data_IF_349827162477
#
_entry.id   IF_349827162477
#
_cell.length_a   1.000
_cell.length_b   1.000
_cell.length_c   1.000
_cell.angle_alpha   90.00
_cell.angle_beta   90.00
_cell.angle_gamma   90.00
#
_symmetry.space_group_name_H-M   'P 1'
#
loop_
_entity.id
_entity.type
_entity.pdbx_description
1 polymer ?
#
# COMPACT_ATOMS: atom_id res chain seq x y z
N UNK A 1 -1.82 6.52 -3.49
CA UNK A 1 -1.08 6.22 -4.75
C UNK A 1 -0.87 4.99 -4.91
N UNK A 2 -1.23 4.72 -5.87
CA UNK A 2 -0.55 3.40 -6.58
C UNK A 2 1.01 3.01 -5.93
N UNK A 3 1.63 1.86 -6.13
CA UNK A 3 2.63 1.47 -5.90
C UNK A 3 3.36 0.42 -6.53
N UNK A 4 4.67 0.86 -7.22
CA UNK A 4 5.00 -0.50 -8.60
C UNK A 4 5.81 -0.88 -8.11
N UNK A 5 6.52 -2.34 -8.48
CA UNK A 5 7.41 -3.28 -9.06
C UNK A 5 7.87 -3.39 -10.20
N UNK A 6 9.13 -2.64 -10.11
CA UNK A 6 9.79 -2.47 -11.66
C UNK A 6 10.85 -3.69 -11.19
N UNK A 7 10.80 -4.79 -11.97
CA UNK A 7 11.01 -5.99 -12.27
C UNK A 7 12.29 -6.30 -13.64
N UNK A 8 13.42 -6.50 -12.98
CA UNK A 8 14.12 -6.56 -14.41
C UNK A 8 14.11 -8.87 -14.73
N UNK A 9 14.40 -8.72 -15.53
CA UNK A 9 14.18 -9.97 -16.34
C UNK A 9 14.90 -11.26 -16.48
N UNK A 10 16.75 -10.54 -16.82
CA UNK A 10 17.40 -11.69 -16.70
C UNK A 10 17.97 -11.51 -15.35
N UNK A 11 18.95 -12.83 -14.87
CA UNK A 11 19.14 -13.00 -13.33
C UNK A 11 18.23 -12.94 -12.54
N UNK A 12 16.70 -12.19 -12.85
CA UNK A 12 15.70 -12.12 -11.55
C UNK A 12 14.78 -13.16 -11.80
N UNK A 13 13.99 -12.86 -13.10
CA UNK A 13 13.30 -13.61 -12.73
C UNK A 13 13.40 -15.11 -14.12
N UNK A 14 14.63 -15.21 -15.22
CA UNK A 14 15.42 -16.02 -15.44
C UNK A 14 16.85 -16.17 -15.04
N UNK A 15 17.20 -17.53 -15.21
CA UNK A 15 18.65 -17.25 -14.93
C UNK A 15 19.64 -16.92 -16.08
N UNK A 16 20.19 -16.13 -16.09
CA UNK A 16 21.34 -15.36 -16.91
C UNK A 16 22.55 -16.43 -17.12
N UNK A 17 22.70 -17.14 -18.73
CA UNK A 17 24.32 -17.67 -18.64
C UNK A 17 25.15 -16.76 -18.63
N UNK A 18 25.88 -17.03 -17.20
CA UNK A 18 27.55 -16.59 -17.26
C UNK A 18 28.56 -16.45 -18.28
N UNK A 19 28.26 -17.36 -19.24
CA UNK A 19 28.92 -17.22 -20.46
C UNK A 19 28.76 -16.22 -21.57
N UNK A 20 27.57 -16.05 -22.16
CA UNK A 20 27.05 -15.37 -23.06
C UNK A 20 26.35 -14.17 -22.71
N UNK A 21 25.61 -14.19 -21.32
CA UNK A 21 24.87 -13.03 -20.61
C UNK A 21 23.63 -12.94 -21.37
N UNK A 22 23.23 -14.08 -22.15
CA UNK A 22 22.11 -13.86 -23.50
C UNK A 22 21.14 -15.47 -22.69
N UNK A 23 19.62 -14.92 -22.81
CA UNK A 23 19.05 -15.89 -23.35
C UNK A 23 18.44 -16.17 -24.53
N UNK A 24 19.08 -17.03 -25.36
CA UNK A 24 19.42 -16.69 -27.09
C UNK A 24 18.52 -18.08 -27.74
N UNK A 25 18.27 -18.99 -26.66
CA UNK A 25 17.87 -20.17 -26.79
C UNK A 25 16.46 -21.23 -25.89
N UNK A 26 16.29 -21.91 -26.17
CA UNK A 26 15.19 -23.08 -25.23
C UNK A 26 15.86 -23.46 -24.27
N UNK A 27 17.01 -24.37 -24.77
CA UNK A 27 18.02 -24.51 -23.46
C UNK A 27 18.27 -23.78 -22.28
N UNK A 28 19.03 -22.55 -22.47
CA UNK A 28 19.19 -21.69 -21.75
C UNK A 28 18.01 -20.80 -20.94
N UNK A 29 17.05 -21.38 -21.51
CA UNK A 29 15.56 -20.59 -20.46
C UNK A 29 15.29 -21.68 -19.35
N UNK A 30 15.13 -21.03 -18.27
CA UNK A 30 15.24 -21.49 -17.13
C UNK A 30 15.09 -20.16 -16.13
N UNK A 31 13.73 -20.42 -15.34
CA UNK A 31 12.97 -19.90 -14.51
C UNK A 31 14.26 -19.85 -12.70
N UNK A 32 13.98 -19.07 -12.19
CA UNK A 32 14.61 -18.63 -10.86
C UNK A 32 13.77 -19.67 -10.10
N UNK A 33 14.49 -20.04 -8.71
CA UNK A 33 13.95 -21.26 -7.96
C UNK A 33 13.14 -20.25 -7.26
N UNK A 34 12.22 -20.60 -7.08
CA UNK A 34 11.01 -19.87 -5.53
C UNK A 34 10.56 -18.70 -6.46
N UNK A 35 10.11 -18.43 -7.88
CA UNK A 35 10.18 -16.85 -8.69
C UNK A 35 7.82 -17.62 -8.55
N UNK A 36 8.03 -18.88 -9.01
CA UNK A 36 6.24 -18.62 -8.97
C UNK A 36 5.63 -18.62 -7.88
N UNK A 37 6.26 -19.04 -6.53
CA UNK A 37 6.44 -18.86 -5.03
C UNK A 37 5.82 -17.36 -4.78
N UNK A 38 6.96 -17.07 -4.77
CA UNK A 38 7.35 -15.36 -3.76
C UNK A 38 6.68 -14.64 -4.79
N UNK A 39 6.87 -14.59 -5.83
CA UNK A 39 6.56 -13.05 -7.00
C UNK A 39 4.75 -13.35 -6.88
N UNK A 40 3.90 -14.81 -7.18
CA UNK A 40 2.98 -15.01 -7.10
C UNK A 40 2.45 -14.86 -5.84
N UNK A 41 3.11 -14.67 -5.07
CA UNK A 41 2.45 -14.38 -3.30
C UNK A 41 2.45 -12.71 -3.33
N UNK A 42 3.19 -12.34 -4.21
CA UNK A 42 3.15 -10.40 -4.61
C UNK A 42 2.45 -9.90 -5.24
N UNK A 43 1.78 -10.93 -6.06
CA UNK A 43 1.02 -10.18 -7.13
C UNK A 43 -0.21 -10.19 -6.46
N UNK A 44 -0.70 -12.15 -5.68
CA UNK A 44 -1.72 -12.25 -5.56
C UNK A 44 -2.36 -11.29 -4.06
N UNK A 45 -0.93 -10.88 -2.78
CA UNK A 45 -1.43 -10.65 -1.37
C UNK A 45 -0.92 -9.10 -1.55
N UNK A 46 -0.26 -8.32 -2.04
CA UNK A 46 0.28 -7.62 -1.67
C UNK A 46 -0.23 -6.25 -3.19
N UNK A 47 -0.52 -5.04 -2.20
CA UNK A 47 -0.72 -4.16 -3.47
C UNK A 47 0.00 -3.41 -4.08
N UNK A 48 0.60 -4.04 -5.77
CA UNK A 48 1.25 -3.65 -6.22
C UNK A 48 1.63 -3.67 -7.48
N UNK A 49 1.73 -3.23 -8.73
CA UNK A 49 1.40 -2.95 -10.00
C UNK A 49 2.63 -3.59 -10.17
N UNK A 50 2.76 -4.95 -11.19
CA UNK A 50 4.11 -5.02 -11.71
C UNK A 50 4.44 -4.83 -12.60
N UNK A 51 5.96 -4.17 -13.13
CA UNK A 51 6.42 -3.81 -14.57
C UNK A 51 7.34 -4.40 -14.80
N UNK A 52 7.67 -4.70 -15.90
CA UNK A 52 9.06 -5.17 -16.21
C UNK A 52 10.03 -4.61 -16.93
N UNK A 53 11.29 -4.32 -16.70
CA UNK A 53 12.23 -3.27 -17.36
C UNK A 53 13.14 -3.80 -17.51
N UNK A 54 13.97 -4.11 -18.45
CA UNK A 54 14.62 -5.06 -19.23
C UNK A 54 16.12 -3.91 -20.44
N UNK A 55 17.44 -4.20 -19.72
CA UNK A 55 18.34 -4.36 -21.14
C UNK A 55 18.61 -5.37 -21.92
N UNK A 56 18.04 -5.40 -23.08
CA UNK A 56 18.47 -6.10 -23.98
C UNK A 56 19.41 -5.61 -25.62
N UNK A 57 20.64 -5.20 -24.85
CA UNK A 57 21.24 -5.21 -26.31
C UNK A 57 22.20 -5.77 -27.18
N UNK A 58 21.73 -7.39 -27.15
CA UNK A 58 21.72 -8.39 -27.84
C UNK A 58 20.95 -8.29 -28.61
N UNK A 59 19.51 -7.82 -29.23
CA UNK A 59 18.35 -8.04 -29.25
C UNK A 59 18.61 -7.59 -30.76
N UNK A 60 18.50 -8.30 -31.81
CA UNK A 60 18.26 -7.87 -33.22
C UNK A 60 19.54 -8.49 -33.84
N UNK A 61 20.74 -8.95 -33.25
CA UNK A 61 21.83 -9.53 -33.73
C UNK A 61 21.73 -10.78 -34.65
N UNK A 62 22.66 -11.24 -35.19
CA UNK A 62 22.54 -12.53 -35.48
C UNK A 62 22.83 -13.45 -34.90
N UNK A 63 23.23 -13.29 -33.40
CA UNK A 63 23.56 -13.87 -32.53
C UNK A 63 22.44 -14.21 -31.46
N UNK A 64 21.51 -13.17 -31.75
CA UNK A 64 20.32 -13.06 -31.00
C UNK A 64 19.09 -12.48 -31.48
N UNK A 65 18.51 -13.03 -33.01
CA UNK A 65 17.65 -12.92 -33.23
C UNK A 65 16.41 -12.44 -32.82
N UNK A 66 15.36 -11.56 -33.37
CA UNK A 66 14.19 -10.98 -32.57
C UNK A 66 12.85 -12.18 -32.71
N UNK A 67 12.88 -13.14 -33.51
CA UNK A 67 11.75 -13.58 -33.31
C UNK A 67 12.26 -15.31 -32.43
N UNK A 68 13.53 -15.23 -32.11
CA UNK A 68 13.83 -15.90 -30.99
C UNK A 68 13.26 -15.27 -29.50
N UNK A 69 13.70 -14.20 -29.27
CA UNK A 69 13.54 -13.86 -28.11
C UNK A 69 12.00 -13.23 -28.12
N UNK A 70 10.71 -12.92 -29.44
CA UNK A 70 10.21 -12.74 -29.08
C UNK A 70 9.27 -14.36 -28.69
N UNK A 71 9.89 -15.33 -29.52
CA UNK A 71 9.31 -16.89 -28.69
C UNK A 71 9.53 -16.78 -27.18
N UNK A 72 10.34 -16.99 -26.35
CA UNK A 72 10.91 -16.85 -25.18
C UNK A 72 10.29 -15.79 -24.39
N UNK A 73 10.18 -15.26 -24.85
CA UNK A 73 9.01 -13.81 -24.47
C UNK A 73 7.71 -14.13 -23.81
N UNK A 74 7.20 -15.12 -25.34
CA UNK A 74 5.82 -15.35 -25.35
C UNK A 74 5.83 -16.34 -23.66
N UNK A 75 6.92 -17.57 -23.97
CA UNK A 75 6.58 -18.16 -22.55
C UNK A 75 6.96 -17.68 -21.72
N UNK A 76 7.81 -16.73 -21.27
CA UNK A 76 7.54 -16.10 -20.17
C UNK A 76 6.25 -15.56 -19.48
N UNK A 77 5.79 -14.53 -20.18
CA UNK A 77 4.65 -13.76 -19.75
C UNK A 77 3.41 -15.07 -20.37
N UNK A 78 3.33 -15.99 -20.55
CA UNK A 78 2.24 -17.13 -20.95
C UNK A 78 2.44 -17.87 -19.40
N UNK A 79 3.70 -18.04 -19.04
CA UNK A 79 3.87 -18.96 -17.56
C UNK A 79 3.63 -18.30 -16.74
N UNK A 80 3.86 -16.65 -16.46
CA UNK A 80 3.56 -15.97 -15.83
C UNK A 80 2.69 -15.77 -15.58
N UNK A 81 1.40 -14.81 -16.35
CA UNK A 81 0.35 -15.26 -16.55
C UNK A 81 -0.62 -16.42 -16.09
N UNK A 82 -0.23 -17.46 -17.04
CA UNK A 82 -1.00 -18.85 -16.27
C UNK A 82 -0.80 -19.14 -14.78
N UNK A 83 0.14 -18.62 -14.21
CA UNK A 83 0.04 -18.44 -12.15
C UNK A 83 -0.42 -17.29 -11.92
N UNK A 84 -1.32 -16.59 -12.67
CA UNK A 84 -1.55 -15.39 -12.36
C UNK A 84 -1.14 -14.10 -12.20
N UNK A 85 0.26 -14.22 -12.22
CA UNK A 85 1.13 -12.81 -12.51
C UNK A 85 1.06 -12.46 -13.60
N UNK A 86 0.46 -10.78 -13.20
CA UNK A 86 0.14 -10.15 -14.41
C UNK A 86 1.29 -8.49 -14.36
N UNK A 87 2.21 -8.42 -15.56
CA UNK A 87 2.54 -7.03 -15.79
C UNK A 87 1.93 -6.26 -16.30
N UNK A 88 1.69 -5.05 -15.73
CA UNK A 88 1.19 -4.11 -16.70
C UNK A 88 1.31 -3.09 -17.53
N UNK A 89 2.80 -3.88 -18.00
CA UNK A 89 4.03 -3.34 -18.82
C UNK A 89 5.22 -3.70 -19.07
N UNK A 90 5.63 -3.92 -19.96
CA UNK A 90 6.78 -4.37 -20.51
C UNK A 90 7.09 -3.14 -21.14
N UNK A 91 8.57 -2.81 -20.43
CA UNK A 91 9.59 -1.92 -21.22
C UNK A 91 11.01 -2.65 -21.42
N UNK A 92 11.61 -2.28 -22.29
CA UNK A 92 12.89 -3.34 -23.33
C UNK A 92 13.46 -1.95 -23.79
N UNK A 93 14.86 -2.05 -23.58
CA UNK A 93 15.91 -1.33 -24.26
C UNK A 93 16.91 -1.98 -25.04
N UNK A 94 17.01 -1.62 -26.27
CA UNK A 94 17.48 -2.80 -27.29
C UNK A 94 19.20 -1.63 -27.64
N UNK A 95 19.54 -0.39 -27.25
CA UNK A 95 20.57 -0.17 -27.54
C UNK A 95 21.82 -0.40 -26.47
N UNK A 96 22.77 -0.74 -27.12
CA UNK A 96 23.79 -1.02 -26.33
C UNK A 96 25.25 0.17 -25.45
N UNK A 97 25.58 -0.34 -24.64
CA UNK A 97 26.30 0.64 -23.62
C UNK A 97 26.80 1.99 -24.59
N UNK A 98 27.44 2.05 -25.50
CA UNK A 98 28.26 2.82 -26.52
C UNK A 98 27.52 3.44 -27.59
N UNK A 99 26.18 3.34 -27.82
CA UNK A 99 24.93 4.13 -28.25
C UNK A 99 24.37 5.12 -27.61
N UNK A 100 24.71 5.05 -26.31
CA UNK A 100 24.29 5.77 -25.53
C UNK A 100 25.20 6.68 -24.93
N UNK A 101 24.57 8.14 -25.07
CA UNK A 101 25.15 9.50 -24.49
C UNK A 101 25.12 9.83 -23.02
N UNK A 102 25.61 9.30 -22.14
CA UNK A 102 25.91 9.53 -20.47
C UNK A 102 26.07 10.46 -20.03
N UNK A 103 26.06 11.75 -20.99
CA UNK A 103 26.34 12.82 -20.71
C UNK A 103 25.17 13.48 -20.28
N UNK A 104 23.73 12.88 -21.31
CA UNK A 104 22.45 13.50 -20.59
C UNK A 104 21.88 12.79 -19.14
N UNK A 105 20.97 13.62 -18.92
CA UNK A 105 20.07 13.54 -17.73
C UNK A 105 19.28 12.21 -18.02
N UNK A 106 19.56 11.49 -16.62
CA UNK A 106 19.07 9.91 -17.07
C UNK A 106 17.07 9.93 -17.17
N UNK A 107 16.55 11.05 -17.13
CA UNK A 107 15.42 11.40 -17.54
C UNK A 107 14.88 11.13 -19.10
N UNK A 108 16.50 11.40 -19.74
CA UNK A 108 16.33 10.95 -21.05
C UNK A 108 16.77 9.96 -22.48
N UNK A 109 17.81 9.31 -21.11
CA UNK A 109 18.39 8.14 -21.26
C UNK A 109 17.66 6.53 -21.07
N UNK A 110 17.15 5.90 -22.67
CA UNK A 110 16.50 4.79 -22.33
C UNK A 110 16.49 3.67 -21.86
N UNK A 111 18.11 3.58 -21.42
CA UNK A 111 18.49 2.02 -21.11
C UNK A 111 19.07 2.65 -19.73
N UNK A 112 18.69 1.30 -18.64
CA UNK A 112 18.85 1.13 -17.59
C UNK A 112 20.63 1.44 -17.02
N UNK A 113 20.84 2.35 -16.12
CA UNK A 113 20.20 3.18 -15.10
C UNK A 113 19.53 4.42 -15.54
N UNK A 114 19.40 4.98 -16.82
CA UNK A 114 18.03 6.14 -17.37
C UNK A 114 16.85 5.68 -17.10
N UNK A 115 15.64 6.71 -16.49
CA UNK A 115 14.71 6.58 -16.55
C UNK A 115 13.44 7.06 -17.67
N UNK A 116 14.00 7.29 -18.80
CA UNK A 116 13.29 7.70 -20.15
C UNK A 116 12.20 6.69 -19.97
N UNK A 117 12.36 5.10 -20.33
CA UNK A 117 10.95 4.21 -20.46
C UNK A 117 10.00 4.59 -19.44
N UNK A 118 10.35 4.88 -18.34
CA UNK A 118 9.52 5.05 -17.25
C UNK A 118 8.47 6.80 -16.80
N UNK A 119 9.04 7.55 -17.43
CA UNK A 119 8.60 8.98 -17.15
C UNK A 119 7.28 8.90 -16.68
N UNK A 120 5.99 7.79 -17.54
CA UNK A 120 4.48 7.85 -17.00
C UNK A 120 4.46 7.77 -15.78
N UNK A 121 5.57 6.52 -14.95
CA UNK A 121 5.18 6.44 -13.37
C UNK A 121 5.91 7.47 -12.32
N UNK A 122 6.64 8.55 -13.02
CA UNK A 122 6.84 9.67 -12.07
C UNK A 122 5.26 10.46 -11.67
N UNK A 123 4.58 10.33 -12.34
CA UNK A 123 3.14 11.16 -11.68
C UNK A 123 1.99 9.81 -11.38
N UNK A 124 1.14 9.89 -10.35
CA UNK A 124 0.28 9.10 -10.26
C UNK A 124 0.57 7.86 -9.41
N UNK A 125 2.13 7.56 -9.19
CA UNK A 125 2.74 6.69 -8.42
C UNK A 125 3.59 7.02 -6.86
N UNK A 126 3.52 5.86 -6.15
CA UNK A 126 4.19 6.30 -5.10
C UNK A 126 5.75 5.55 -4.74
N UNK A 127 6.28 6.35 -5.60
CA UNK A 127 7.32 5.92 -5.91
C UNK A 127 8.96 5.86 -4.44
N UNK A 128 7.99 6.85 -3.39
CA UNK A 128 9.05 6.22 -2.24
C UNK A 128 8.81 5.03 -1.57
N UNK A 129 7.35 4.07 -1.92
CA UNK A 129 7.25 2.70 -1.19
C UNK A 129 7.29 1.64 -2.25
N UNK A 130 7.63 2.27 -3.61
CA UNK A 130 7.70 1.66 -4.51
C UNK A 130 9.24 0.97 -4.77
N UNK A 131 9.52 0.04 -5.41
CA UNK A 131 10.97 -0.42 -5.39
C UNK A 131 11.00 -1.29 -7.16
N UNK A 132 12.73 -0.92 -7.35
CA UNK A 132 13.14 -2.01 -8.50
C UNK A 132 13.88 -2.90 -7.80
N UNK A 133 13.82 -4.15 -8.54
CA UNK A 133 14.37 -5.96 -7.86
C UNK A 133 15.23 -5.75 -9.36
N UNK A 134 16.35 -6.13 -9.23
CA UNK A 134 17.42 -6.15 -10.31
C UNK A 134 19.01 -6.77 -9.73
N UNK A 135 19.38 -7.54 -10.70
CA UNK A 135 20.95 -8.16 -10.32
C UNK A 135 21.72 -7.17 -10.67
N UNK A 136 21.65 -5.98 -10.97
CA UNK A 136 23.01 -5.17 -11.38
C UNK A 136 22.93 -3.91 -10.93
N UNK A 137 23.95 -3.17 -10.75
CA UNK A 137 24.47 -1.91 -10.26
C UNK A 137 23.89 -0.97 -10.88
N UNK A 138 23.29 -1.16 -12.01
CA UNK A 138 22.25 -0.27 -13.15
C UNK A 138 21.01 -0.40 -12.38
N UNK A 139 20.30 -1.65 -12.15
CA UNK A 139 19.10 -1.85 -11.41
C UNK A 139 19.22 -0.75 -9.66
N UNK A 140 20.34 -0.78 -9.47
CA UNK A 140 20.13 0.10 -8.11
C UNK A 140 20.33 1.99 -8.17
N UNK A 141 20.67 1.62 -9.47
CA UNK A 141 21.49 3.23 -9.70
C UNK A 141 19.97 3.76 -10.18
N UNK A 142 19.02 3.40 -11.25
CA UNK A 142 17.99 3.43 -11.46
C UNK A 142 16.54 3.59 -10.52
N UNK A 143 16.85 2.53 -9.45
CA UNK A 143 16.33 2.75 -8.19
C UNK A 143 16.54 4.16 -7.48
N UNK A 144 17.60 4.57 -7.57
CA UNK A 144 17.87 6.31 -7.02
C UNK A 144 17.36 7.21 -8.18
N UNK A 145 17.51 6.92 -9.30
CA UNK A 145 17.27 8.06 -10.29
C UNK A 145 15.93 8.53 -10.41
N UNK A 146 14.96 6.95 -9.95
CA UNK A 146 13.40 7.16 -10.24
C UNK A 146 13.02 7.79 -8.57
N UNK A 147 13.85 7.87 -7.98
CA UNK A 147 13.08 8.14 -6.51
C UNK A 147 12.56 6.64 -5.63
N UNK A 148 12.71 5.45 -6.16
CA UNK A 148 12.22 4.54 -5.75
C UNK A 148 13.56 3.68 -4.10
N UNK A 149 12.77 2.73 -3.91
CA UNK A 149 13.72 1.86 -3.16
C UNK A 149 14.66 0.69 -4.15
N UNK A 150 15.57 0.23 -4.05
CA UNK A 150 15.70 -0.95 -4.33
C UNK A 150 15.83 -2.04 -4.09
N UNK A 151 15.44 -3.57 -4.48
CA UNK A 151 16.26 -4.86 -3.91
C UNK A 151 17.04 -5.29 -4.38
N UNK A 152 18.70 -5.35 -3.99
CA UNK A 152 18.98 -6.20 -5.02
C UNK A 152 19.32 -7.96 -4.87
N UNK A 153 18.81 -8.47 -6.43
CA UNK A 153 18.95 -9.61 -6.47
C UNK A 153 20.24 -10.54 -6.21
N UNK A 154 21.05 -10.81 -5.21
CA UNK A 154 22.08 -11.19 -4.71
C UNK A 154 22.17 -12.11 -4.09
N UNK A 155 23.06 -12.68 -3.91
CA UNK A 155 23.39 -13.65 -2.49
C UNK A 155 23.73 -13.05 -1.35
N UNK A 156 22.64 -12.76 -0.37
CA UNK A 156 22.64 -11.89 0.90
C UNK A 156 24.00 -11.38 1.52
N UNK A 157 24.83 -12.63 0.95
CA UNK A 157 26.45 -11.79 1.52
C UNK A 157 27.42 -11.13 0.61
N UNK A 158 26.24 -10.63 -0.37
CA UNK A 158 26.81 -10.00 -1.41
C UNK A 158 27.02 -8.19 -0.60
N UNK A 159 27.30 -7.27 -0.49
CA UNK A 159 26.91 -6.18 -0.22
C UNK A 159 27.01 -5.57 -0.69
N UNK A 160 25.77 -4.42 -1.43
CA UNK A 160 25.62 -3.11 -2.42
C UNK A 160 27.08 -2.45 -1.92
N UNK A 161 27.72 -1.70 -3.31
CA UNK A 161 28.60 -0.22 -3.12
C UNK A 161 27.87 0.61 -1.83
N UNK A 162 28.57 1.45 -1.36
CA UNK A 162 28.17 2.14 -0.34
C UNK A 162 27.52 3.66 -0.79
N UNK A 163 27.81 3.85 -2.02
CA UNK A 163 26.68 5.03 -2.47
C UNK A 163 25.27 4.19 -3.04
N UNK A 164 25.51 3.27 -3.35
CA UNK A 164 23.88 2.43 -3.44
C UNK A 164 23.31 2.22 -2.46
N UNK A 165 22.22 2.42 -1.99
CA UNK A 165 22.00 1.25 -0.63
C UNK A 165 20.62 0.43 -1.37
N UNK A 166 20.38 -0.42 -0.97
CA UNK A 166 19.37 -1.98 -0.90
C UNK A 166 18.91 -2.06 -0.04
N UNK A 167 17.63 -1.74 0.02
CA UNK A 167 16.12 -1.89 1.17
C UNK A 167 16.33 -3.85 1.34
N UNK A 168 16.75 -4.35 1.00
CA UNK A 168 17.08 -5.98 0.98
C UNK A 168 18.15 -6.50 0.19
N UNK A 169 18.99 -7.08 0.28
CA UNK A 169 19.85 -8.20 -0.36
C UNK A 169 19.54 -9.73 -0.33
N UNK A 170 18.99 -10.47 -1.34
CA UNK A 170 18.15 -11.61 -1.48
C UNK A 170 18.05 -12.12 -2.83
N UNK A 171 19.32 -13.07 -3.24
CA UNK A 171 18.39 -13.79 -4.45
C UNK A 171 17.06 -14.84 -4.31
N UNK A 172 16.37 -14.79 -3.34
CA UNK A 172 15.28 -15.65 -3.60
C UNK A 172 13.41 -15.28 -3.07
N UNK A 173 13.24 -15.07 -4.43
CA UNK A 173 11.62 -14.43 -4.26
C UNK A 173 10.86 -14.48 -2.72
N UNK A 174 10.84 -16.02 -2.17
CA UNK A 174 10.00 -15.87 -0.74
C UNK A 174 10.12 -14.99 0.54
N UNK A 175 12.06 -14.64 0.04
CA UNK A 175 12.26 -13.38 0.67
C UNK A 175 11.79 -12.36 0.99
N UNK A 176 12.11 -11.64 -0.85
CA UNK A 176 11.45 -10.52 -1.32
C UNK A 176 10.01 -10.72 -0.71
N UNK A 177 9.16 -11.67 -0.78
CA UNK A 177 7.52 -11.54 -0.47
C UNK A 177 7.59 -10.87 0.87
N UNK A 178 8.66 -11.81 1.80
CA UNK A 178 8.13 -11.46 3.03
C UNK A 178 9.00 -10.52 3.70
N UNK A 179 9.79 -9.42 3.09
CA UNK A 179 10.15 -8.09 3.45
C UNK A 179 9.20 -7.27 3.07
N UNK A 180 8.90 -7.19 1.67
CA UNK A 180 7.37 -6.47 1.53
C UNK A 180 6.24 -6.55 1.83
N UNK A 181 5.98 -7.66 2.61
CA UNK A 181 4.74 -7.64 3.54
C UNK A 181 5.20 -7.49 4.90
N UNK A 182 6.10 -7.16 4.98
CA UNK A 182 6.52 -6.58 6.70
C UNK A 182 6.66 -5.14 6.77
N UNK A 183 6.39 -4.39 5.65
CA UNK A 183 6.75 -3.12 5.78
C UNK A 183 5.85 -2.86 5.99
N UNK A 184 5.32 -1.14 6.94
CA UNK A 184 4.50 -0.99 7.35
C UNK A 184 3.30 -0.50 6.51
N UNK A 185 1.89 -0.73 6.57
CA UNK A 185 1.11 0.05 6.20
C UNK A 185 0.19 1.43 6.11
N UNK A 186 0.96 2.15 5.46
CA UNK A 186 1.25 3.72 5.58
C UNK A 186 0.09 4.25 4.25
N UNK A 187 -0.20 4.90 4.38
CA UNK A 187 -0.55 6.13 3.31
C UNK A 187 -0.50 7.60 3.77
N UNK A 188 -0.95 8.87 3.27
CA UNK A 188 -1.27 9.97 3.08
C UNK A 188 -2.25 10.18 2.20
N UNK A 189 -3.38 10.81 2.75
CA UNK A 189 -4.78 11.22 1.53
C UNK A 189 -4.73 12.95 2.17
N UNK A 190 -4.47 13.60 1.14
CA UNK A 190 -5.51 14.76 1.32
C UNK A 190 -6.62 14.75 0.60
N UNK A 191 -7.51 15.93 1.14
CA UNK A 191 -8.85 15.82 0.77
C UNK A 191 -8.98 17.32 0.93
N UNK A 192 -9.30 18.21 -0.43
CA UNK A 192 -9.51 19.52 -0.45
C UNK A 192 -11.04 19.91 -1.20
N UNK A 193 -12.07 20.38 -0.38
CA UNK A 193 -12.97 21.12 -1.18
C UNK A 193 -13.21 22.22 -0.77
N UNK A 194 -14.09 23.23 -1.09
CA UNK A 194 -14.31 24.54 -1.02
C UNK A 194 -14.88 24.90 0.55
N UNK A 195 -15.22 24.23 1.14
CA UNK A 195 -15.01 23.86 3.21
C UNK A 195 -13.86 23.62 3.59
N UNK A 196 -13.38 22.60 3.55
CA UNK A 196 -12.44 22.36 4.22
C UNK A 196 -11.16 21.72 3.36
N UNK A 197 -9.43 21.98 3.92
CA UNK A 197 -8.54 21.35 3.42
C UNK A 197 -8.28 20.21 4.54
N UNK A 198 -7.89 18.81 4.54
CA UNK A 198 -7.71 18.26 5.09
C UNK A 198 -6.59 16.99 4.66
N UNK A 199 -5.44 16.98 5.78
CA UNK A 199 -4.32 15.80 5.63
C UNK A 199 -4.58 14.53 6.53
N UNK A 200 -4.19 13.76 5.95
CA UNK A 200 -4.32 12.43 6.95
C UNK A 200 -3.12 11.56 6.57
N UNK A 201 -2.26 11.89 7.49
CA UNK A 201 -1.14 10.55 7.32
C UNK A 201 -1.67 9.42 8.47
N UNK A 202 -1.61 8.00 8.34
CA UNK A 202 -2.07 7.13 8.76
C UNK A 202 -0.96 5.89 8.74
N UNK A 203 -0.70 5.77 9.78
CA UNK A 203 0.05 3.99 9.98
C UNK A 203 -1.00 2.94 10.84
N UNK A 204 -1.46 1.99 9.98
CA UNK A 204 -2.16 0.84 10.74
C UNK A 204 -0.99 0.16 11.77
N UNK A 205 0.06 0.11 11.28
CA UNK A 205 1.10 -0.90 11.86
C UNK A 205 1.97 0.21 13.41
N UNK A 206 1.54 1.31 13.79
CA UNK A 206 1.99 1.94 14.35
C UNK A 206 2.04 2.02 15.69
N UNK A 207 2.22 3.02 16.88
CA UNK A 207 2.74 2.56 17.99
C UNK A 207 0.90 3.36 19.11
N UNK A 208 0.28 4.11 18.56
CA UNK A 208 -0.32 5.17 18.80
C UNK A 208 0.25 6.72 19.15
N UNK A 209 0.76 6.69 18.18
CA UNK A 209 1.14 8.37 17.90
C UNK A 209 -0.03 9.11 17.96
N UNK A 210 -0.38 10.12 17.43
CA UNK A 210 -1.34 10.83 17.61
C UNK A 210 -0.19 12.39 17.22
N UNK A 211 -0.78 13.39 16.20
CA UNK A 211 -1.00 14.77 16.33
C UNK A 211 -2.03 15.19 15.21
N UNK A 212 -2.81 15.41 16.04
CA UNK A 212 -4.45 16.30 15.97
C UNK A 212 -4.77 17.84 15.89
N UNK A 213 -5.48 17.80 15.02
CA UNK A 213 -5.93 19.60 14.97
C UNK A 213 -6.68 19.77 13.99
N UNK A 214 -8.59 19.55 14.34
CA UNK A 214 -9.29 19.79 13.51
C UNK A 214 -10.20 21.39 14.15
N UNK A 215 -9.55 21.93 15.04
CA UNK A 215 -10.09 23.28 15.33
C UNK A 215 -11.33 23.28 16.85
N UNK A 216 -11.51 21.73 16.60
CA UNK A 216 -12.55 21.77 17.80
C UNK A 216 -11.98 20.35 18.86
N UNK A 217 -11.55 21.12 19.72
CA UNK A 217 -10.56 20.22 21.06
C UNK A 217 -11.78 18.95 21.31
N UNK A 218 -12.41 18.86 21.65
CA UNK A 218 -13.33 17.46 22.22
C UNK A 218 -13.06 16.49 20.37
N UNK A 219 -13.03 16.88 19.73
CA UNK A 219 -13.00 15.86 18.03
C UNK A 219 -11.74 15.63 17.84
N UNK A 220 -10.35 16.68 18.58
CA UNK A 220 -9.81 15.74 18.03
C UNK A 220 -9.50 15.63 19.57
N UNK A 221 -9.31 15.18 20.50
CA UNK A 221 -9.37 14.31 21.95
C UNK A 221 -10.20 12.60 21.21
N UNK A 222 -11.41 13.11 20.47
CA UNK A 222 -11.86 11.45 20.47
C UNK A 222 -11.10 10.97 18.86
N UNK A 223 -10.62 12.15 18.53
CA UNK A 223 -9.27 10.99 17.16
C UNK A 223 -7.76 10.72 17.60
N UNK A 224 -8.01 11.26 18.88
CA UNK A 224 -6.68 10.54 19.73
C UNK A 224 -7.04 9.42 20.63
N UNK A 225 -8.47 9.34 20.87
CA UNK A 225 -8.46 7.56 21.63
C UNK A 225 -8.75 6.23 20.08
N UNK A 226 -8.89 7.34 19.08
CA UNK A 226 -8.82 5.91 18.00
C UNK A 226 -7.75 5.91 17.57
N UNK A 227 -6.36 6.74 17.58
CA UNK A 227 -4.96 6.69 17.50
C UNK A 227 -4.53 5.45 18.89
N UNK A 228 -4.86 5.87 19.74
CA UNK A 228 -4.23 5.36 20.81
C UNK A 228 -4.79 4.39 21.33
N UNK A 229 -6.19 3.92 21.14
CA UNK A 229 -6.46 2.33 21.26
C UNK A 229 -7.08 1.46 20.47
N UNK A 230 -6.58 2.21 18.94
CA UNK A 230 -6.06 1.28 17.79
C UNK A 230 -5.22 0.53 18.00
N UNK A 231 -3.51 1.57 18.30
CA UNK A 231 -2.17 1.79 17.95
C UNK A 231 -2.13 1.83 16.51
N UNK A 232 -2.81 2.81 16.31
CA UNK A 232 -2.20 3.73 14.88
C UNK A 232 -1.16 4.84 15.35
N UNK A 233 -0.30 5.20 14.43
CA UNK A 233 -0.32 6.47 14.26
C UNK A 233 -0.91 7.31 13.08
N UNK A 234 -1.22 8.36 13.71
CA UNK A 234 -1.66 9.07 12.93
C UNK A 234 -1.66 10.72 13.49
N UNK A 235 -1.77 10.94 11.84
CA UNK A 235 -1.32 13.03 11.86
C UNK A 235 -2.15 13.34 11.12
N UNK A 236 -2.89 14.22 11.83
CA UNK A 236 -4.67 14.59 11.20
C UNK A 236 -4.75 16.06 10.99
N UNK A 237 -4.96 17.12 9.89
CA UNK A 237 -5.03 18.24 10.10
C UNK A 237 -6.46 18.81 9.31
N UNK A 238 -7.24 19.39 10.01
CA UNK A 238 -8.17 20.09 9.10
C UNK A 238 -8.31 21.66 9.25
N UNK A 239 -8.31 22.89 8.30
CA UNK A 239 -8.97 23.62 8.36
C UNK A 239 -10.01 23.72 7.62
N UNK A 240 -10.94 23.86 7.94
CA UNK A 240 -12.74 23.89 7.91
C UNK A 240 -13.00 25.60 8.34
N UNK A 241 -14.16 25.24 7.92
CA UNK A 241 -15.39 26.47 8.02
C UNK A 241 -16.04 26.86 9.23
N UNK A 242 -15.33 26.79 10.11
CA UNK A 242 -16.01 26.45 12.03
C UNK A 242 -16.45 27.85 12.04
N UNK A 243 -16.60 28.57 11.52
CA UNK A 243 -17.59 29.97 11.69
C UNK A 243 -18.64 29.61 11.41
N UNK A 244 -18.87 28.51 10.23
CA UNK A 244 -20.29 27.94 9.82
C UNK A 244 -20.67 27.14 10.79
N UNK A 245 -20.39 25.94 11.01
CA UNK A 245 -20.96 24.96 12.14
C UNK A 245 -19.52 24.29 12.04
N UNK A 246 -19.66 22.69 12.63
CA UNK A 246 -18.85 21.78 12.61
C UNK A 246 -19.04 20.18 11.71
N UNK A 247 -19.99 20.50 10.77
CA UNK A 247 -21.01 19.65 9.67
C UNK A 247 -19.63 19.28 9.07
N UNK A 248 -19.37 20.33 7.81
CA UNK A 248 -18.38 19.94 7.02
C UNK A 248 -16.80 19.44 7.55
N UNK A 249 -16.62 20.17 8.52
CA UNK A 249 -15.67 19.48 9.13
C UNK A 249 -15.39 18.27 10.00
N UNK A 250 -16.52 17.76 10.55
CA UNK A 250 -16.43 16.53 10.98
C UNK A 250 -16.38 15.22 9.53
N UNK A 251 -17.85 15.36 9.20
CA UNK A 251 -17.79 14.71 8.02
C UNK A 251 -16.69 14.43 7.32
N UNK A 252 -15.91 15.56 6.74
CA UNK A 252 -14.80 15.74 5.48
C UNK A 252 -13.69 15.05 6.50
N UNK A 253 -13.46 15.03 7.45
CA UNK A 253 -12.77 14.50 8.15
C UNK A 253 -12.69 12.85 8.57
N UNK A 254 -13.99 12.24 8.86
CA UNK A 254 -14.18 11.24 8.59
C UNK A 254 -14.20 10.49 7.29
N UNK A 255 -15.08 10.67 6.26
CA UNK A 255 -14.46 10.63 4.85
C UNK A 255 -12.91 10.08 4.38
N UNK A 256 -11.93 11.29 5.18
CA UNK A 256 -10.49 11.72 4.46
C UNK A 256 -9.87 10.09 5.58
N UNK A 257 -10.36 9.99 6.82
CA UNK A 257 -10.16 9.21 7.24
C UNK A 257 -10.46 7.41 7.13
N UNK A 258 -11.75 7.79 6.34
CA UNK A 258 -12.44 6.28 6.30
C UNK A 258 -11.36 5.79 4.75
N UNK A 259 -11.32 7.01 3.68
CA UNK A 259 -10.62 6.79 2.87
C UNK A 259 -9.20 5.91 2.94
N UNK A 260 -8.29 6.66 4.00
CA UNK A 260 -7.13 6.33 4.44
C UNK A 260 -6.77 4.95 5.14
N UNK A 261 -8.02 4.29 5.82
CA UNK A 261 -7.78 3.19 6.50
C UNK A 261 -7.98 1.96 4.80
N UNK A 262 -9.28 2.22 4.11
CA UNK A 262 -9.82 1.58 2.85
C UNK A 262 -8.61 1.46 1.78
N UNK A 263 -7.38 2.72 1.76
CA UNK A 263 -5.78 2.60 0.78
C UNK A 263 -4.88 2.03 1.37
N UNK A 264 -4.63 2.07 2.59
CA UNK A 264 -3.75 1.08 3.82
C UNK A 264 -4.32 -0.50 3.83
N UNK A 265 -5.21 -0.57 3.83
CA UNK A 265 -5.70 -1.75 3.80
C UNK A 265 -5.29 -2.64 2.77
N UNK A 266 -5.46 -1.67 1.48
CA UNK A 266 -5.24 -2.21 0.22
C UNK A 266 -6.18 -3.58 -0.57
N UNK A 267 -5.44 -4.59 -0.57
CA UNK A 267 -6.47 -5.71 -1.38
C UNK A 267 -7.28 -6.43 0.03
N UNK A 268 -6.85 -6.28 1.06
CA UNK A 268 -7.28 -6.75 2.85
C UNK A 268 -6.72 -8.28 2.92
N UNK A 269 -5.64 -8.92 1.91
CA UNK A 269 -5.60 -10.15 2.49
C UNK A 269 -4.71 -10.42 4.15
N UNK A 270 -5.46 -11.27 4.13
CA UNK A 270 -5.11 -11.97 5.44
C UNK A 270 -5.54 -10.85 6.84
N UNK A 271 -6.30 -10.09 6.36
CA UNK A 271 -6.53 -9.36 8.09
C UNK A 271 -7.78 -10.05 8.48
N UNK A 272 -7.78 -10.14 9.69
CA UNK A 272 -9.11 -10.21 10.31
C UNK A 272 -10.40 -10.73 10.07
N UNK A 273 -10.25 -9.18 10.05
CA UNK A 273 -11.80 -8.27 9.14
C UNK A 273 -13.12 -8.11 10.22
N UNK A 274 -12.81 -8.58 11.10
CA UNK A 274 -14.12 -8.56 12.58
C UNK A 274 -13.31 -7.94 13.72
N UNK A 275 -14.65 -7.30 14.42
CA UNK A 275 -13.94 -6.87 15.76
C UNK A 275 -15.41 -6.73 16.65
N UNK A 276 -15.18 -5.77 17.84
CA UNK A 276 -15.53 -5.74 19.14
C UNK A 276 -15.93 -5.29 20.20
N UNK A 277 -16.05 -5.43 21.50
CA UNK A 277 -16.34 -5.28 22.89
C UNK A 277 -16.12 -4.11 23.67
N UNK A 278 -16.50 -3.02 24.60
CA UNK A 278 -15.30 -2.52 25.52
C UNK A 278 -16.92 -1.79 26.87
N UNK A 279 -16.00 -2.22 27.83
CA UNK A 279 -16.91 -1.32 28.80
C UNK A 279 -16.19 -0.26 29.58
N UNK A 280 -16.95 0.90 29.51
CA UNK A 280 -15.75 2.22 30.55
C UNK A 280 -16.52 3.06 31.74
N UNK A 281 -16.27 2.59 32.68
CA UNK A 281 -16.78 3.36 33.47
C UNK A 281 -18.33 3.19 34.01
N UNK A 282 -19.29 4.05 33.48
CA UNK A 282 -21.02 4.09 33.63
C UNK A 282 -21.42 3.26 32.15
N UNK A 283 -20.80 3.00 31.23
CA UNK A 283 -20.97 2.78 30.23
C UNK A 283 -20.26 1.65 29.26
N UNK A 284 -21.24 0.80 28.74
CA UNK A 284 -21.01 -0.62 27.84
C UNK A 284 -21.35 -0.34 26.04
N UNK A 285 -19.88 0.09 25.72
CA UNK A 285 -19.60 0.24 24.16
C UNK A 285 -19.73 -1.24 23.16
N UNK A 286 -20.48 -0.93 22.16
CA UNK A 286 -20.28 -2.62 21.32
C UNK A 286 -19.84 -2.10 20.14
N UNK A 287 -18.67 -2.19 19.74
CA UNK A 287 -18.40 -2.54 17.66
C UNK A 287 -18.00 -3.39 17.52
N UNK A 288 -19.39 -3.40 16.30
CA UNK A 288 -18.79 -4.79 15.29
C UNK A 288 -18.72 -4.08 14.08
N UNK A 289 -17.49 -4.88 13.47
CA UNK A 289 -17.43 -4.05 12.00
C UNK A 289 -16.90 -4.93 11.16
N UNK A 290 -17.33 -5.01 9.68
CA UNK A 290 -17.20 -6.02 8.66
C UNK A 290 -16.18 -5.10 7.20
N UNK A 291 -14.89 -5.38 6.84
CA UNK A 291 -14.27 -5.04 6.17
C UNK A 291 -15.31 -5.49 4.72
N UNK A 292 -16.60 -5.73 4.42
CA UNK A 292 -17.40 -6.10 3.30
C UNK A 292 -17.09 -5.53 1.91
N UNK A 293 -16.59 -4.66 2.06
CA UNK A 293 -17.03 -3.55 0.63
C UNK A 293 -18.28 -3.13 0.64
N UNK A 294 -19.31 -3.21 1.36
CA UNK A 294 -20.64 -2.63 1.45
C UNK A 294 -20.77 -1.94 3.03
N UNK A 295 -20.33 -1.16 2.41
CA UNK A 295 -21.21 0.13 3.72
C UNK A 295 -22.76 0.19 4.43
N UNK A 296 -22.26 0.19 5.51
CA UNK A 296 -23.61 0.96 6.40
C UNK A 296 -23.16 0.86 7.57
N UNK A 297 -23.91 1.73 8.14
CA UNK A 297 -24.25 1.75 9.20
C UNK A 297 -25.45 1.35 10.24
N UNK A 298 -24.98 0.63 11.39
CA UNK A 298 -26.36 0.42 12.43
C UNK A 298 -26.29 1.09 13.62
N UNK A 299 -27.04 2.37 14.14
CA UNK A 299 -26.70 3.26 15.10
C UNK A 299 -28.03 2.88 16.23
N UNK A 300 -27.16 2.30 17.56
CA UNK A 300 -27.99 2.70 18.49
C UNK A 300 -27.21 2.82 19.82
N UNK A 301 -27.72 4.62 19.61
CA UNK A 301 -26.72 5.59 20.77
C UNK A 301 -27.63 6.09 20.48
N UNK A 302 -28.16 7.43 21.52
CA UNK A 302 -28.38 8.39 22.11
C UNK A 302 -27.87 9.14 23.35
N UNK A 303 -27.95 10.13 22.64
CA UNK A 303 -27.35 11.59 23.85
C UNK A 303 -28.51 12.42 24.65
N UNK A 304 -28.33 12.87 25.75
CA UNK A 304 -29.13 13.94 26.22
C UNK A 304 -29.30 15.01 26.27
N UNK A 305 -27.41 15.38 25.95
CA UNK A 305 -27.15 16.55 25.15
C UNK A 305 -27.09 17.02 24.21
N UNK A 306 -27.05 18.10 23.53
CA UNK A 306 -27.22 18.41 22.32
C UNK A 306 -25.87 18.33 21.81
N UNK A 307 -25.05 18.71 22.70
CA UNK A 307 -23.10 19.31 22.62
C UNK A 307 -22.18 18.90 23.77
N UNK A 308 -21.55 18.40 23.45
CA UNK A 308 -20.14 18.24 24.24
C UNK A 308 -19.25 18.93 23.87
N UNK A 309 -18.72 19.77 24.87
CA UNK A 309 -17.77 20.37 24.16
C UNK A 309 -18.21 21.28 23.18
N UNK A 310 -17.18 21.46 22.05
CA UNK A 310 -17.25 22.20 20.98
C UNK A 310 -17.82 21.20 19.89
N UNK A 311 -18.14 19.89 20.39
CA UNK A 311 -18.91 18.83 19.14
C UNK A 311 -20.42 18.35 19.46
N UNK A 312 -21.11 18.68 18.40
CA UNK A 312 -22.57 18.60 18.75
C UNK A 312 -22.83 16.98 18.44
N UNK A 313 -23.42 16.33 19.19
CA UNK A 313 -23.95 15.09 19.68
C UNK A 313 -24.35 14.55 18.13
N UNK A 314 -25.49 15.34 17.51
CA UNK A 314 -25.94 14.77 16.72
C UNK A 314 -24.76 14.27 15.31
N UNK A 315 -23.71 14.91 15.21
CA UNK A 315 -22.30 15.05 14.30
C UNK A 315 -21.91 13.41 14.24
N UNK A 316 -21.86 12.66 15.73
CA UNK A 316 -21.18 11.24 16.33
C UNK A 316 -22.07 10.15 15.17
N UNK A 317 -22.68 10.35 14.84
CA UNK A 317 -23.87 9.12 13.59
C UNK A 317 -23.08 9.72 12.32
N UNK A 318 -23.02 11.12 12.08
CA UNK A 318 -22.53 11.23 10.56
C UNK A 318 -20.96 10.94 10.56
N UNK A 319 -20.16 11.37 11.83
CA UNK A 319 -19.03 10.72 11.49
C UNK A 319 -18.80 9.16 11.15
N UNK A 320 -19.43 8.35 11.71
CA UNK A 320 -19.41 6.74 11.66
C UNK A 320 -20.07 6.56 10.49
N UNK A 321 -20.85 7.42 10.26
CA UNK A 321 -21.72 7.10 8.35
C UNK A 321 -20.89 7.30 7.50
N UNK A 322 -20.20 8.33 7.55
CA UNK A 322 -19.08 9.14 6.90
C UNK A 322 -17.88 8.05 6.77
N UNK A 323 -17.16 7.55 7.80
CA UNK A 323 -16.43 7.01 7.66
C UNK A 323 -16.86 5.37 7.50
N UNK A 324 -17.63 4.88 7.41
CA UNK A 324 -18.07 3.18 7.38
C UNK A 324 -18.09 3.38 6.15
N UNK A 325 -18.92 4.47 5.17
CA UNK A 325 -18.85 4.94 3.44
C UNK A 325 -17.55 4.76 2.96
N UNK A 326 -16.71 5.34 3.44
CA UNK A 326 -14.96 5.77 2.62
C UNK A 326 -14.45 4.75 3.03
N UNK A 327 -14.43 3.70 4.45
CA UNK A 327 -13.62 2.71 4.61
C UNK A 327 -14.28 1.35 3.64
N UNK A 328 -15.81 1.62 3.37
CA UNK A 328 -16.05 0.05 2.78
C UNK A 328 -16.61 -0.85 3.58
N UNK A 329 -17.12 -0.49 4.73
CA UNK A 329 -17.38 -1.63 5.82
C UNK A 329 -18.35 -0.94 6.54
N UNK A 330 -19.10 -2.36 7.17
CA UNK A 330 -20.53 -2.71 7.80
C UNK A 330 -19.80 -2.14 9.14
N UNK A 331 -20.73 -1.06 10.03
CA UNK A 331 -20.15 -0.78 10.95
C UNK A 331 -21.32 -0.72 12.01
N UNK A 332 -21.75 -1.77 13.37
CA UNK A 332 -22.44 -1.41 13.87
C UNK A 332 -21.71 -0.85 15.22
N UNK A 333 -23.30 -0.19 15.74
CA UNK A 333 -22.21 0.58 17.04
C UNK A 333 -23.54 0.81 18.23
N UNK A 334 -23.62 0.11 19.44
CA UNK A 334 -24.81 0.16 20.27
C UNK A 334 -23.63 1.16 22.00
N UNK A 335 -24.31 1.56 22.37
CA UNK A 335 -23.87 2.26 23.52
C UNK A 335 -25.49 2.55 24.74
N UNK A 336 -24.27 1.62 25.85
CA UNK A 336 -25.54 2.18 27.27
C UNK A 336 -24.81 2.87 28.36
N UNK A 337 -25.19 3.41 28.92
CA UNK A 337 -24.94 4.32 30.41
C UNK A 337 -25.43 6.05 30.61
N UNK A 338 -25.41 6.64 31.11
CA UNK A 338 -26.27 7.83 31.77
C UNK A 338 -25.26 9.11 31.27
N UNK A 339 -23.76 9.15 31.40
CA UNK A 339 -22.84 9.89 30.69
C UNK A 339 -22.63 10.05 29.45
N UNK A 340 -23.06 10.99 28.36
CA UNK A 340 -23.16 11.62 27.38
C UNK A 340 -21.69 11.31 27.01
N UNK A 341 -20.80 12.09 27.67
CA UNK A 341 -18.80 11.83 27.46
C UNK A 341 -18.46 10.89 27.19
N UNK A 342 -19.01 9.94 28.27
CA UNK A 342 -18.44 8.45 28.55
C UNK A 342 -19.06 7.60 27.67
N UNK A 343 -20.39 7.86 26.78
CA UNK A 343 -20.82 7.03 25.79
C UNK A 343 -20.41 7.55 24.74
N UNK A 344 -19.92 8.65 24.64
CA UNK A 344 -19.12 9.19 22.95
C UNK A 344 -17.74 8.69 23.22
N UNK A 345 -17.25 8.64 23.84
CA UNK A 345 -15.88 8.22 23.88
C UNK A 345 -15.58 6.77 24.29
N UNK A 346 -16.24 5.79 24.92
CA UNK A 346 -16.39 4.44 24.60
C UNK A 346 -16.88 4.33 23.56
N UNK A 347 -17.70 4.76 22.36
CA UNK A 347 -17.92 4.39 21.40
C UNK A 347 -16.52 4.45 20.50
N UNK A 348 -16.02 6.06 20.47
CA UNK A 348 -14.68 6.06 19.89
C UNK A 348 -13.39 4.56 19.98
N UNK A 349 -13.34 4.41 21.58
CA UNK A 349 -12.24 3.69 21.82
C UNK A 349 -12.72 1.78 21.05
N UNK A 350 -14.16 1.61 21.41
CA UNK A 350 -14.86 0.46 20.98
C UNK A 350 -14.47 0.32 19.35
N UNK A 351 -14.98 1.38 18.64
CA UNK A 351 -14.34 1.24 17.54
C UNK A 351 -12.90 1.14 16.80
N UNK A 352 -11.82 1.81 17.43
CA UNK A 352 -10.48 1.98 17.75
C UNK A 352 -10.21 0.20 18.32
N UNK A 353 -10.76 0.02 18.83
CA UNK A 353 -10.23 -1.76 19.23
C UNK A 353 -10.39 -2.58 17.83
N UNK A 354 -12.39 -2.45 17.85
CA UNK A 354 -12.88 -2.95 16.77
C UNK A 354 -11.75 -3.18 15.15
N UNK A 355 -11.05 -2.01 15.04
CA UNK A 355 -10.78 -1.44 13.87
C UNK A 355 -9.32 -1.91 14.00
N UNK A 356 -8.67 -2.33 15.14
CA UNK A 356 -7.37 -2.95 15.16
C UNK A 356 -8.02 -4.54 15.10
N UNK A 357 -8.76 -5.16 15.31
CA UNK A 357 -8.87 -6.28 15.56
C UNK A 357 -8.96 -6.80 14.31
N UNK A 358 -10.03 -6.01 13.13
CA UNK A 358 -9.91 -6.72 12.06
C UNK A 358 -9.11 -5.86 11.44
N UNK A 359 -8.24 -5.43 11.13
CA UNK A 359 -6.93 -4.73 10.38
C UNK A 359 -5.67 -5.93 10.47
N UNK A 360 -5.63 -6.17 12.14
CA UNK A 360 -4.62 -6.87 11.76
C UNK A 360 -4.42 -8.70 11.33
N UNK A 361 -3.38 -8.79 11.12
CA UNK A 361 -2.99 -10.04 10.18
C UNK A 361 -3.23 -11.63 11.19
N UNK A 362 -4.53 -12.18 10.54
CA UNK A 362 -4.65 -13.47 10.98
C UNK A 362 -3.62 -14.11 10.99
N UNK A 363 -3.89 -15.71 11.71
CA UNK A 363 -2.93 -17.06 11.39
C UNK A 363 -2.74 -17.25 10.34
N UNK A 364 -3.96 -17.06 9.13
CA UNK A 364 -3.89 -17.44 7.77
C UNK A 364 -3.83 -16.29 7.21
N UNK A 365 -2.35 -15.83 6.85
CA UNK A 365 -2.13 -14.71 6.49
C UNK A 365 -1.92 -14.87 4.79
N UNK A 366 -2.01 -16.02 3.95
CA UNK A 366 -2.29 -15.67 2.75
C UNK A 366 -3.68 -16.06 1.87
N UNK A 367 -5.01 -15.80 2.86
CA UNK A 367 -6.33 -15.75 2.18
C UNK A 367 -6.74 -14.94 2.58
N UNK A 368 -7.75 -14.60 1.28
CA UNK A 368 -8.64 -13.22 1.51
C UNK A 368 -9.71 -14.00 2.82
N UNK A 369 -10.14 -13.26 3.29
CA UNK A 369 -10.98 -13.61 4.48
C UNK A 369 -12.95 -13.69 3.83
N UNK A 370 -12.66 -13.96 2.62
CA UNK A 370 -14.45 -14.70 1.77
C UNK A 370 -14.21 -15.90 1.53
N UNK A 371 -15.31 -16.33 1.02
CA UNK A 371 -15.65 -17.64 0.30
C UNK A 371 -15.80 -16.88 -1.25
N UNK A 372 -16.27 -15.56 -1.32
CA UNK A 372 -16.71 -15.37 -2.55
C UNK A 372 -15.52 -14.99 -3.02
N UNK A 373 -14.12 -15.06 -2.60
CA UNK A 373 -12.65 -14.71 -3.66
C UNK A 373 -12.64 -12.93 -3.84
N UNK A 374 -13.74 -12.21 -3.19
CA UNK A 374 -13.89 -10.75 -3.06
C UNK A 374 -14.14 -9.78 -1.87
N UNK A 375 -13.70 -8.84 -1.55
CA UNK A 375 -14.49 -8.27 -0.59
C UNK A 375 -14.72 -6.85 -1.02
#
# INVERSE_FOLDING_TARGET
MKKVLFIDRDGVLLHEPQDTFQIDSLEKFAFIPGLFEGLGRIARELDYELVLVSNQDGLGKPSYPLSIFESLQKILIGSLTGEGIRFRAIHLDVHTAEEIDWSLPPALIPRKPGTAMLQGYLTGYDLANSFVIGDRLTDLELARNLGTQAIWFQKSSQEPPESLKAALVSDRWPDIFRFLRSLPRQVVVNRATQETAIRVALNLDGSGFSRISTGMGFFDHMLEQLARHGGYDLELSCAGDLHIDAHHSIEDTALALGQAFREALGKKTGIQRYGFVLPMDDCLAQASLDFSGRPALQWEVSFDQSQLGDFPTQMARHFFESFAQAAGCNLQLQVTGENDHHKLESCFKAFARALRAATDFGSQTDQLPSTKGQL
#
